data_IF_119449573089
#
_entry.id   IF_119449573089
#
_cell.length_a   1.000
_cell.length_b   1.000
_cell.length_c   1.000
_cell.angle_alpha   90.00
_cell.angle_beta   90.00
_cell.angle_gamma   90.00
#
_symmetry.space_group_name_H-M   'P 1'
#
loop_
_entity.id
_entity.type
_entity.pdbx_description
1 polymer ?
#
# COMPACT_ATOMS: atom_id res chain seq x y z
N UNK A 1 -14.54 -3.08 6.65
CA UNK A 1 -13.47 -3.09 6.25
C UNK A 1 -12.41 -4.54 6.54
N UNK A 2 -11.75 -4.88 5.97
CA UNK A 2 -10.73 -6.37 6.48
C UNK A 2 -10.16 -5.90 7.34
N UNK A 3 -9.63 -4.97 7.82
CA UNK A 3 -8.48 -4.72 9.02
C UNK A 3 -9.18 -4.13 10.08
N UNK A 4 -9.63 -4.49 11.61
CA UNK A 4 -10.63 -3.56 12.67
C UNK A 4 -9.70 -3.17 13.27
N UNK A 5 -8.24 -2.97 13.52
CA UNK A 5 -7.38 -2.54 14.27
C UNK A 5 -7.11 -1.10 13.78
N UNK A 6 -6.91 -0.72 15.08
CA UNK A 6 -6.99 0.85 15.61
C UNK A 6 -5.44 1.52 14.47
N UNK A 7 -4.78 0.90 14.62
CA UNK A 7 -3.40 0.95 13.95
C UNK A 7 -3.72 0.67 12.58
N UNK A 8 -4.07 -0.13 11.98
CA UNK A 8 -3.83 -0.23 10.55
C UNK A 8 -5.12 1.06 10.43
N UNK A 9 -6.40 1.24 10.73
CA UNK A 9 -7.22 2.28 10.36
C UNK A 9 -6.42 3.60 10.43
N UNK A 10 -5.48 4.14 11.22
CA UNK A 10 -4.74 5.55 11.71
C UNK A 10 -4.18 5.49 10.45
N UNK A 11 -3.33 4.63 9.65
CA UNK A 11 -2.68 4.86 8.83
C UNK A 11 -3.37 4.94 7.44
N UNK A 12 -4.11 4.06 7.01
CA UNK A 12 -5.24 3.79 6.04
C UNK A 12 -6.03 5.35 5.65
N UNK A 13 -6.03 6.30 6.84
CA UNK A 13 -6.84 7.25 6.91
C UNK A 13 -5.98 8.36 6.11
N UNK A 14 -4.98 8.04 6.30
CA UNK A 14 -3.38 9.15 5.33
C UNK A 14 -3.96 8.90 3.91
N UNK A 15 -4.19 7.50 3.37
CA UNK A 15 -4.42 6.95 2.17
C UNK A 15 -5.46 7.29 1.45
N UNK A 16 -5.18 7.40 -0.16
CA UNK A 16 -6.66 7.07 -1.00
C UNK A 16 -6.75 5.68 -1.09
N UNK A 17 -7.68 5.03 -0.59
CA UNK A 17 -7.85 3.56 -0.78
C UNK A 17 -9.02 3.54 -1.97
N UNK A 18 -8.09 2.53 -2.77
CA UNK A 18 -9.01 1.88 -4.25
C UNK A 18 -9.04 0.58 -4.24
N UNK A 19 -10.12 0.45 -4.24
CA UNK A 19 -10.68 -1.29 -4.37
C UNK A 19 -10.58 -1.82 -5.72
N UNK A 20 -10.05 -2.93 -6.43
CA UNK A 20 -9.86 -3.23 -7.57
C UNK A 20 -10.28 -4.63 -7.31
N UNK A 21 -11.60 -5.69 -7.92
CA UNK A 21 -11.89 -6.77 -7.71
C UNK A 21 -11.18 -7.42 -9.44
N UNK A 22 -10.63 -8.57 -9.01
CA UNK A 22 -10.30 -9.02 -10.59
C UNK A 22 -11.31 -9.38 -11.19
N UNK A 23 -12.29 -9.81 -10.77
CA UNK A 23 -13.50 -10.34 -11.45
C UNK A 23 -14.46 -9.10 -12.38
N UNK A 24 -14.09 -7.81 -12.11
CA UNK A 24 -14.91 -6.18 -12.59
C UNK A 24 -14.29 -6.73 -13.93
N UNK A 25 -15.72 -6.13 -14.50
CA UNK A 25 -15.43 -5.89 -15.88
C UNK A 25 -15.68 -4.67 -16.45
N UNK A 26 -15.22 -3.66 -15.74
CA UNK A 26 -15.42 -2.36 -15.87
C UNK A 26 -14.24 -1.96 -16.92
N UNK A 27 -14.48 -1.08 -17.53
CA UNK A 27 -12.98 -0.37 -18.49
C UNK A 27 -12.11 0.07 -17.87
N UNK A 28 -12.03 1.24 -16.62
CA UNK A 28 -11.37 1.34 -15.93
C UNK A 28 -10.67 0.40 -14.93
N UNK A 29 -11.66 -0.72 -14.19
CA UNK A 29 -10.89 -1.87 -13.58
C UNK A 29 -9.87 -2.12 -14.46
N UNK A 30 -10.34 -2.61 -15.33
CA UNK A 30 -9.55 -3.96 -16.30
C UNK A 30 -8.23 -2.58 -16.66
N UNK A 31 -7.77 -1.56 -16.68
CA UNK A 31 -6.98 -0.53 -17.09
C UNK A 31 -5.89 -0.41 -16.07
N UNK A 32 -6.49 -0.45 -14.85
CA UNK A 32 -5.73 -0.76 -13.13
C UNK A 32 -4.78 -1.95 -13.23
N UNK A 33 -6.08 -3.28 -13.48
CA UNK A 33 -5.43 -4.52 -13.15
C UNK A 33 -4.44 -4.77 -14.36
N UNK A 34 -4.35 -4.73 -15.64
CA UNK A 34 -3.45 -4.72 -16.43
C UNK A 34 -2.03 -3.45 -16.30
N UNK A 35 -2.32 -2.30 -15.88
CA UNK A 35 -1.30 -1.39 -15.35
C UNK A 35 -0.55 -1.72 -14.40
N UNK A 36 -0.86 -2.08 -13.47
CA UNK A 36 -0.12 -2.35 -12.38
C UNK A 36 0.09 -4.26 -12.13
N UNK A 37 -0.52 -4.72 -13.13
CA UNK A 37 0.28 -6.41 -13.80
C UNK A 37 -0.73 -7.44 -12.98
N UNK A 38 -1.76 -6.74 -12.15
CA UNK A 38 -2.42 -7.27 -10.65
C UNK A 38 -2.28 -8.99 -11.18
N UNK A 39 -1.99 -9.99 -10.90
CA UNK A 39 -2.47 -11.32 -11.37
C UNK A 39 -3.12 -12.27 -10.28
N UNK A 40 -2.93 -11.97 -9.15
CA UNK A 40 -3.50 -12.65 -8.00
C UNK A 40 -3.99 -12.16 -6.78
N UNK A 41 -5.29 -12.08 -6.16
CA UNK A 41 -5.66 -11.76 -5.11
C UNK A 41 -5.65 -12.57 -3.80
N UNK A 42 -5.84 -12.09 -2.62
CA UNK A 42 -5.93 -10.63 -1.91
C UNK A 42 -4.40 -10.35 -2.29
N UNK A 43 -4.18 -8.94 -3.19
CA UNK A 43 -2.60 -8.27 -2.71
C UNK A 43 -3.25 -6.64 -2.92
N UNK A 44 -1.95 -6.35 -2.69
CA UNK A 44 -2.01 -4.71 -2.41
C UNK A 44 -0.81 -3.91 -3.39
N UNK A 45 -1.20 -3.25 -3.79
CA UNK A 45 -0.22 -2.00 -4.19
C UNK A 45 -0.61 -0.22 -3.62
N UNK A 46 1.05 -0.24 -2.95
CA UNK A 46 1.52 0.74 -2.81
C UNK A 46 1.41 2.13 -3.92
N UNK A 47 1.09 3.51 -4.07
CA UNK A 47 1.73 3.89 -4.61
C UNK A 47 2.12 5.46 -4.51
N UNK A 48 2.43 6.34 -5.23
CA UNK A 48 3.01 7.39 -4.71
C UNK A 48 1.98 8.76 -5.84
N UNK A 49 2.09 9.46 -5.58
CA UNK A 49 1.16 10.67 -6.38
C UNK A 49 1.66 10.77 -7.58
N UNK A 50 2.40 10.38 -8.00
CA UNK A 50 2.88 10.23 -9.72
C UNK A 50 2.78 8.91 -10.14
N UNK A 51 1.88 7.52 -9.30
CA UNK A 51 1.23 6.69 -9.76
C UNK A 51 2.30 5.57 -9.52
N UNK A 52 3.45 6.28 -9.56
CA UNK A 52 5.17 4.67 -9.32
C UNK A 52 4.96 4.13 -8.25
N UNK A 53 5.15 2.81 -8.21
CA UNK A 53 4.29 1.38 -7.48
C UNK A 53 6.19 1.59 -6.72
N UNK A 54 5.54 2.07 -5.52
CA UNK A 54 6.81 2.18 -4.37
C UNK A 54 6.84 0.50 -3.32
N UNK A 55 5.73 -0.31 -3.33
CA UNK A 55 5.80 -1.63 -2.66
C UNK A 55 4.60 -2.22 -3.39
N UNK A 56 4.83 -3.46 -3.56
CA UNK A 56 3.76 -4.49 -3.62
C UNK A 56 3.51 -5.56 -2.73
N UNK A 57 3.06 -6.35 -2.28
CA UNK A 57 2.70 -7.29 -1.28
C UNK A 57 1.51 -8.36 -1.59
N UNK A 58 1.50 -9.73 -1.85
CA UNK A 58 0.63 -10.57 -2.22
C UNK A 58 0.39 -11.68 -0.91
N UNK A 59 -1.34 -11.47 -0.68
CA UNK A 59 -1.71 -12.52 0.48
C UNK A 59 -2.04 -11.79 0.96
N UNK A 60 -2.95 -12.64 2.25
CA UNK A 60 -3.10 -11.85 3.17
C UNK A 60 -2.38 -11.93 4.34
N UNK A 61 -1.66 -11.10 5.19
CA UNK A 61 -1.12 -10.21 6.21
C UNK A 61 -1.80 -10.00 7.55
N UNK A 62 -0.87 -10.73 8.51
CA UNK A 62 -1.93 -10.27 9.89
C UNK A 62 -1.81 -8.62 10.09
N UNK A 63 -2.59 -7.96 11.24
CA UNK A 63 -2.75 -6.43 11.34
C UNK A 63 -0.66 -5.79 11.52
N UNK A 64 -0.28 -6.49 12.05
CA UNK A 64 1.35 -5.77 12.35
C UNK A 64 2.37 -5.90 11.57
N UNK A 65 2.33 -6.87 10.33
CA UNK A 65 2.84 -7.53 9.06
C UNK A 65 2.52 -6.31 8.43
N UNK A 66 0.89 -6.26 8.41
CA UNK A 66 0.69 -5.52 6.81
C UNK A 66 0.70 -3.97 7.40
N UNK A 67 1.03 -3.76 8.74
CA UNK A 67 1.67 -2.08 9.24
C UNK A 67 2.79 -2.14 8.93
N UNK A 68 3.65 -3.31 8.89
CA UNK A 68 5.09 -3.03 8.65
C UNK A 68 5.15 -2.83 7.32
N UNK A 69 4.79 -3.60 6.20
CA UNK A 69 4.57 -3.48 4.31
C UNK A 69 3.88 -1.63 4.57
N UNK A 70 3.10 -1.51 4.85
CA UNK A 70 2.89 0.39 4.65
C UNK A 70 3.65 0.93 4.94
N UNK A 71 4.34 0.92 6.42
CA UNK A 71 5.39 1.68 7.17
C UNK A 71 6.45 1.71 6.15
N UNK A 72 7.50 0.56 5.74
CA UNK A 72 8.32 0.68 4.71
C UNK A 72 7.95 1.18 3.73
N UNK A 73 6.74 1.49 2.79
CA UNK A 73 6.26 1.68 1.87
C UNK A 73 6.66 3.82 2.15
N UNK A 74 5.85 4.03 3.31
CA UNK A 74 6.05 5.49 3.44
C UNK A 74 7.16 5.82 3.77
N UNK A 75 8.26 5.20 4.40
CA UNK A 75 9.50 5.50 4.35
C UNK A 75 10.41 5.83 3.24
N UNK A 76 10.22 4.68 1.95
CA UNK A 76 10.14 5.30 0.51
C UNK A 76 9.48 6.54 -0.06
N UNK A 77 8.20 6.93 0.27
CA UNK A 77 7.43 8.28 -0.27
C UNK A 77 9.15 9.31 0.60
N UNK A 78 9.24 9.11 1.87
CA UNK A 78 9.87 10.38 2.90
C UNK A 78 10.90 10.44 1.75
N UNK A 79 11.69 9.12 1.47
CA UNK A 79 13.22 9.60 0.80
C UNK A 79 12.80 9.57 -0.84
N UNK A 80 12.18 9.61 -1.27
CA UNK A 80 11.82 10.58 -2.72
C UNK A 80 11.93 11.65 -2.51
N UNK A 81 11.16 12.62 -1.37
CA UNK A 81 10.95 13.64 -0.66
C UNK A 81 11.98 14.50 -0.34
N UNK A 82 13.23 13.75 -0.39
CA UNK A 82 14.45 13.96 0.29
C UNK A 82 13.94 14.36 1.87
N UNK A 83 13.45 13.40 2.89
CA UNK A 83 12.89 13.61 4.05
C UNK A 83 13.66 12.33 4.90
N UNK A 84 15.12 12.17 4.97
CA UNK A 84 15.61 10.86 5.37
C UNK A 84 15.27 10.53 6.61
N UNK A 85 15.11 11.83 7.79
CA UNK A 85 14.78 11.84 9.01
C UNK A 85 13.70 10.69 9.33
N UNK A 86 12.57 10.97 8.14
CA UNK A 86 10.99 10.53 8.62
C UNK A 86 11.16 9.14 7.88
N UNK A 87 11.59 9.05 7.14
CA UNK A 87 12.23 7.80 6.09
C UNK A 87 12.80 6.51 7.33
N UNK A 88 13.74 6.98 8.00
CA UNK A 88 14.41 6.33 9.45
C UNK A 88 13.14 6.15 10.16
N UNK A 89 13.00 7.07 11.13
CA UNK A 89 11.44 7.14 11.73
C UNK A 89 10.55 5.79 11.69
N UNK A 90 10.03 5.99 10.24
CA UNK A 90 8.84 4.88 9.83
C UNK A 90 9.74 3.33 10.13
N UNK A 91 10.51 3.35 9.46
CA UNK A 91 11.90 1.71 9.51
C UNK A 91 12.13 1.29 10.71
N UNK A 92 12.06 2.53 11.77
CA UNK A 92 12.39 1.95 13.23
C UNK A 92 11.31 1.59 13.97
N UNK A 93 10.25 2.13 13.38
CA UNK A 93 9.07 1.43 13.71
C UNK A 93 8.70 0.05 13.62
N UNK A 94 9.12 -0.43 12.87
CA UNK A 94 9.09 -1.92 12.28
C UNK A 94 9.87 -2.86 12.45
N UNK A 95 11.18 -2.43 13.05
CA UNK A 95 12.18 -2.93 13.27
C UNK A 95 12.48 -3.59 14.84
#
# INVERSE_FOLDING_TARGET
>A
MTYPREDVQEILSQMVLVRVSLADREPEARALIKRYRTLWSPGFVLLDHHETELRRFLGFQQGPDFVAELRVGLGKIHLLHRRPEQAYAEWRAVA
#
